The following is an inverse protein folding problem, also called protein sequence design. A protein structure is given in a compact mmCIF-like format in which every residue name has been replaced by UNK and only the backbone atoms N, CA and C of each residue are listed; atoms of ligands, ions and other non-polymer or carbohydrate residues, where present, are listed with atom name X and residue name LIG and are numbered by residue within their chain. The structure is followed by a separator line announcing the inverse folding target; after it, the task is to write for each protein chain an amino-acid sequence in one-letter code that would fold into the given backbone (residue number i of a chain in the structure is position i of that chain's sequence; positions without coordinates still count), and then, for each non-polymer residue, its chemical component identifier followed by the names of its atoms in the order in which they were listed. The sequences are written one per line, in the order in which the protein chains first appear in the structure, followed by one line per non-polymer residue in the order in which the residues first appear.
data_IF_785064146654
#
_entry.id   IF_785064146654
#
_cell.length_a   1.000
_cell.length_b   1.000
_cell.length_c   1.000
_cell.angle_alpha   90.00
_cell.angle_beta   90.00
_cell.angle_gamma   90.00
#
_symmetry.space_group_name_H-M   'P 1'
#
loop_
_entity.id
_entity.type
_entity.pdbx_description
1 polymer ?
#
# COMPACT_ATOMS: atom_id res chain seq x y z
N UNK A 1 -0.83 -26.55 2.48
CA UNK A 1 0.41 -25.84 1.78
C UNK A 1 0.98 -25.97 2.93
N UNK A 2 2.77 -25.41 2.61
CA UNK A 2 4.06 -25.02 3.51
C UNK A 2 3.42 -23.69 4.78
N UNK A 3 3.30 -24.08 5.97
CA UNK A 3 2.91 -23.25 7.10
C UNK A 3 3.68 -21.97 7.53
N UNK A 4 4.77 -21.84 6.39
CA UNK A 4 5.55 -21.13 6.56
C UNK A 4 4.79 -20.09 5.73
N UNK A 5 4.36 -19.95 4.43
CA UNK A 5 3.67 -18.95 4.17
C UNK A 5 2.33 -18.35 4.71
N UNK A 6 1.60 -19.07 5.82
CA UNK A 6 0.51 -18.51 6.23
C UNK A 6 1.21 -17.36 7.99
N UNK A 7 2.05 -17.76 7.85
CA UNK A 7 2.71 -16.97 8.97
C UNK A 7 3.25 -15.95 8.69
N UNK A 8 3.59 -15.78 6.67
CA UNK A 8 4.04 -14.79 6.36
C UNK A 8 3.56 -13.60 5.98
N UNK A 9 2.05 -13.90 5.83
CA UNK A 9 0.68 -12.93 6.04
C UNK A 9 0.71 -12.33 7.50
N UNK A 10 0.48 -13.16 7.99
CA UNK A 10 0.18 -12.96 9.85
C UNK A 10 1.44 -11.63 9.90
N UNK A 11 2.38 -12.07 9.30
CA UNK A 11 3.83 -10.56 9.84
C UNK A 11 3.71 -9.78 8.82
N UNK A 12 3.20 -10.01 7.39
CA UNK A 12 2.81 -8.77 6.68
C UNK A 12 2.05 -7.43 7.00
N UNK A 13 0.71 -8.29 7.93
CA UNK A 13 -0.31 -7.57 8.16
C UNK A 13 -0.18 -7.07 9.87
N UNK A 14 1.18 -7.18 10.71
CA UNK A 14 1.43 -6.48 11.06
C UNK A 14 0.72 -7.49 12.96
N UNK A 15 0.64 -8.56 12.75
CA UNK A 15 0.07 -9.30 13.89
C UNK A 15 0.83 -9.71 14.79
N UNK A 16 1.22 -8.59 15.74
CA UNK A 16 1.66 -8.91 17.14
C UNK A 16 1.00 -9.32 18.17
N UNK A 17 1.21 -10.79 18.35
CA UNK A 17 0.50 -11.09 19.55
C UNK A 17 0.77 -10.45 21.03
N UNK A 18 1.15 -9.94 21.04
CA UNK A 18 1.41 -9.82 22.49
C UNK A 18 0.92 -8.06 22.73
N UNK A 19 1.18 -7.39 21.72
CA UNK A 19 0.43 -6.33 21.41
C UNK A 19 -1.21 -5.79 21.02
N UNK A 20 -1.65 -7.16 20.11
CA UNK A 20 -3.04 -7.26 19.44
C UNK A 20 -4.00 -7.71 20.56
N UNK A 21 -3.27 -8.27 21.87
CA UNK A 21 -4.16 -9.16 22.71
C UNK A 21 -4.75 -8.14 23.57
N UNK A 22 -4.52 -6.79 23.63
CA UNK A 22 -5.44 -6.08 24.18
C UNK A 22 -6.32 -5.10 22.90
N UNK A 23 -6.11 -5.32 21.67
CA UNK A 23 -6.55 -5.39 20.98
C UNK A 23 -8.09 -5.85 20.27
N UNK A 24 -7.70 -7.08 21.04
CA UNK A 24 -8.91 -8.43 20.74
C UNK A 24 -9.67 -7.82 22.03
N UNK A 25 -9.63 -7.90 23.19
CA UNK A 25 -10.54 -6.93 23.75
C UNK A 25 -11.34 -5.95 23.68
N UNK A 26 -10.78 -4.80 22.88
CA UNK A 26 -11.66 -4.05 22.31
C UNK A 26 -12.69 -4.57 21.30
N UNK A 27 -11.83 -5.36 20.46
CA UNK A 27 -13.09 -5.99 19.31
C UNK A 27 -13.66 -7.13 19.92
N UNK A 28 -14.64 -7.19 20.79
CA UNK A 28 -15.75 -8.33 21.51
C UNK A 28 -16.44 -7.37 20.69
N UNK A 29 -17.02 -6.98 19.99
CA UNK A 29 -18.02 -6.35 19.33
C UNK A 29 -17.44 -6.46 18.08
N UNK A 30 -16.62 -6.37 17.43
CA UNK A 30 -16.36 -6.79 16.11
C UNK A 30 -16.56 -8.18 15.45
N UNK A 31 -17.35 -7.73 14.40
CA UNK A 31 -18.21 -9.19 13.68
C UNK A 31 -16.80 -10.00 13.49
N UNK A 32 -16.11 -10.59 13.47
CA UNK A 32 -14.57 -11.54 13.15
C UNK A 32 -15.20 -12.14 11.50
N UNK A 33 -14.35 -12.27 10.47
CA UNK A 33 -14.67 -12.68 9.35
C UNK A 33 -13.54 -13.96 9.31
N UNK A 34 -14.15 -15.39 9.58
CA UNK A 34 -12.92 -16.41 9.37
C UNK A 34 -13.02 -16.12 7.83
N UNK A 35 -11.52 -16.44 7.66
CA UNK A 35 -11.27 -17.29 6.26
C UNK A 35 -10.52 -18.35 5.80
N UNK A 36 -10.89 -19.06 4.73
CA UNK A 36 -10.34 -20.65 4.92
C UNK A 36 -9.14 -19.98 4.12
N UNK A 37 -8.34 -21.44 3.79
CA UNK A 37 -6.90 -21.20 3.03
C UNK A 37 -6.95 -20.66 1.94
N UNK A 38 -7.84 -21.39 0.76
CA UNK A 38 -8.19 -20.79 -0.27
C UNK A 38 -9.12 -19.41 -0.39
N UNK A 39 -9.56 -18.77 0.50
CA UNK A 39 -9.50 -17.79 0.65
C UNK A 39 -8.26 -16.42 0.46
N UNK A 40 -7.81 -16.69 1.44
CA UNK A 40 -6.97 -16.16 1.98
C UNK A 40 -5.95 -16.62 0.72
N UNK A 41 -5.11 -17.13 0.26
CA UNK A 41 -4.62 -17.51 -1.07
C UNK A 41 -5.04 -16.43 -2.12
N UNK A 42 -6.45 -16.77 -2.29
CA UNK A 42 -7.60 -15.70 -3.58
C UNK A 42 -7.00 -14.18 -2.65
N UNK A 43 -7.40 -13.91 -1.49
CA UNK A 43 -7.09 -12.48 -1.60
C UNK A 43 -5.31 -12.17 -1.43
N UNK A 44 -4.28 -12.78 -1.89
CA UNK A 44 -2.97 -12.64 -1.83
C UNK A 44 -2.95 -12.35 -3.03
N UNK A 45 -3.30 -13.64 -4.02
CA UNK A 45 -3.28 -13.56 -5.52
C UNK A 45 -4.02 -11.84 -6.02
N UNK A 46 -5.47 -11.38 -5.43
CA UNK A 46 -5.58 -10.21 -5.89
C UNK A 46 -4.79 -8.98 -5.42
N UNK A 47 -4.16 -8.98 -4.52
CA UNK A 47 -3.57 -8.09 -3.87
C UNK A 47 -2.17 -8.16 -4.97
N UNK A 48 -1.26 -8.82 -5.14
CA UNK A 48 -0.07 -9.18 -5.80
C UNK A 48 -0.81 -8.60 -7.31
N UNK A 49 -1.65 -9.11 -7.99
CA UNK A 49 -2.14 -8.84 -9.09
C UNK A 49 -2.44 -7.22 -9.03
N UNK A 50 -3.16 -6.60 -8.10
CA UNK A 50 -3.06 -5.14 -8.18
C UNK A 50 -2.01 -4.31 -8.43
N UNK A 51 -1.13 -5.26 -7.46
CA UNK A 51 0.57 -4.28 -6.84
C UNK A 51 1.42 -4.01 -8.52
N UNK A 52 1.07 -5.45 -9.03
CA UNK A 52 1.80 -5.71 -10.01
C UNK A 52 1.61 -4.85 -11.56
N UNK A 53 0.04 -4.58 -11.25
CA UNK A 53 -0.46 -4.05 -12.53
C UNK A 53 -0.18 -2.61 -12.68
N UNK A 54 0.15 -2.04 -10.59
CA UNK A 54 -0.46 -0.27 -10.38
C UNK A 54 1.15 -0.46 -11.14
N UNK A 55 2.26 -1.19 -10.46
CA UNK A 55 3.79 -1.13 -10.71
C UNK A 55 3.82 -0.57 -12.08
N UNK A 56 3.14 -1.56 -12.92
CA UNK A 56 3.60 -1.74 -14.58
C UNK A 56 3.09 -0.18 -15.23
N UNK A 57 1.92 -0.15 -14.70
CA UNK A 57 1.21 1.86 -15.00
C UNK A 57 2.49 2.82 -14.58
N UNK A 58 3.52 2.54 -13.19
CA UNK A 58 3.96 3.47 -12.82
C UNK A 58 5.18 3.67 -13.52
N UNK A 59 5.56 2.60 -13.53
CA UNK A 59 6.69 1.88 -14.63
C UNK A 59 6.64 2.92 -16.12
N UNK A 60 5.54 3.05 -16.80
CA UNK A 60 5.35 3.78 -18.12
C UNK A 60 5.41 5.30 -17.54
N UNK A 61 5.14 5.63 -16.48
CA UNK A 61 5.21 7.13 -16.11
C UNK A 61 6.45 7.28 -15.45
N UNK A 62 7.69 6.62 -14.93
CA UNK A 62 8.65 6.79 -14.68
C UNK A 62 9.80 7.21 -15.89
N UNK A 63 9.31 6.65 -16.91
CA UNK A 63 10.22 6.44 -17.80
C UNK A 63 9.29 7.20 -19.05
N UNK A 64 8.39 7.69 -18.73
CA UNK A 64 7.76 8.89 -19.82
C UNK A 64 7.19 8.58 -20.74
N UNK A 65 6.72 7.14 -20.86
CA UNK A 65 6.17 6.33 -21.73
C UNK A 65 4.89 6.85 -21.98
N UNK A 66 4.44 7.36 -21.11
CA UNK A 66 2.73 7.79 -20.90
C UNK A 66 3.03 8.75 -20.53
N UNK A 67 1.46 9.88 -20.62
CA UNK A 67 1.49 11.10 -20.25
C UNK A 67 1.61 11.09 -18.75
N UNK A 68 2.22 11.75 -18.16
CA UNK A 68 2.45 12.05 -16.71
C UNK A 68 1.66 12.51 -15.99
N UNK A 69 0.64 13.58 -16.73
CA UNK A 69 -0.01 14.27 -15.27
C UNK A 69 -1.45 13.78 -15.59
N UNK A 70 -2.01 13.00 -16.70
CA UNK A 70 -2.97 12.20 -16.51
C UNK A 70 -2.89 11.13 -15.80
N UNK A 71 -1.33 10.30 -15.42
CA UNK A 71 -1.29 9.50 -14.30
C UNK A 71 -0.83 9.58 -13.17
N UNK A 72 -0.52 11.29 -12.69
CA UNK A 72 -0.67 11.71 -11.34
C UNK A 72 -2.02 12.16 -11.14
N UNK A 73 -2.78 12.44 -11.71
CA UNK A 73 -4.15 12.96 -11.75
C UNK A 73 -4.83 11.97 -11.34
N UNK A 74 -5.00 10.55 -12.26
CA UNK A 74 -5.78 9.90 -11.85
C UNK A 74 -5.43 8.66 -10.07
N UNK A 75 -3.89 9.11 -10.30
CA UNK A 75 -3.59 7.48 -8.98
C UNK A 75 -2.99 8.70 -7.75
N UNK A 76 -2.86 9.87 -8.17
CA UNK A 76 -2.43 10.38 -6.76
C UNK A 76 -3.06 10.48 -5.34
N UNK A 77 -4.51 9.90 -5.47
CA UNK A 77 -5.71 9.69 -4.53
C UNK A 77 -4.88 8.75 -3.34
N UNK A 78 -4.65 7.59 -4.33
CA UNK A 78 -3.88 6.27 -3.50
C UNK A 78 -2.41 6.56 -2.37
N UNK A 79 -2.22 7.79 -2.51
CA UNK A 79 -0.99 8.21 -1.57
C UNK A 79 -1.42 9.82 -0.92
N UNK A 80 -1.84 9.07 0.34
CA UNK A 80 -2.40 10.20 1.07
C UNK A 80 -2.29 9.57 2.75
N UNK A 81 -1.22 10.11 3.53
CA UNK A 81 -0.70 9.98 4.61
C UNK A 81 -1.92 10.01 5.57
N UNK A 82 -2.43 11.21 5.54
CA UNK A 82 -4.14 11.45 6.25
C UNK A 82 -5.23 10.57 6.43
N UNK A 83 -5.15 9.77 5.19
CA UNK A 83 -6.18 8.74 5.49
C UNK A 83 -5.31 7.42 5.45
N UNK A 84 -4.45 7.33 5.89
CA UNK A 84 -3.31 6.19 5.99
C UNK A 84 -3.17 5.00 4.98
N UNK A 85 -3.17 5.82 3.18
CA UNK A 85 -3.49 5.04 2.00
C UNK A 85 -2.23 5.48 1.42
N UNK A 86 -1.08 4.24 1.57
CA UNK A 86 -0.30 4.70 1.03
C UNK A 86 0.12 3.38 0.05
N UNK A 87 -0.81 2.90 -1.25
CA UNK A 87 -1.00 1.96 -2.23
C UNK A 87 -0.83 0.49 -1.29
N UNK A 88 -1.02 0.59 -0.46
CA UNK A 88 -1.12 -1.14 0.60
C UNK A 88 0.81 -1.02 1.17
N UNK A 89 1.32 -0.44 1.55
CA UNK A 89 2.75 0.14 1.91
C UNK A 89 3.01 -0.87 2.53
N UNK A 90 2.46 -1.42 3.88
CA UNK A 90 3.15 -2.01 4.26
C UNK A 90 3.14 -3.88 3.84
N UNK A 91 1.87 -3.78 3.21
CA UNK A 91 2.32 -5.14 2.13
C UNK A 91 3.05 -5.29 0.97
N UNK A 92 3.47 -4.38 0.30
CA UNK A 92 4.81 -3.48 -0.52
C UNK A 92 6.35 -4.12 0.45
N UNK A 93 6.09 -3.30 1.07
CA UNK A 93 7.66 -3.19 2.37
C UNK A 93 7.93 -4.66 2.62
N UNK A 94 6.71 -6.12 3.12
CA UNK A 94 6.73 -6.88 3.24
C UNK A 94 7.04 -7.78 2.03
N UNK A 95 6.50 -7.50 0.89
CA UNK A 95 6.89 -8.51 -0.01
C UNK A 95 8.57 -8.11 -0.59
N UNK A 96 9.21 -7.16 -0.55
CA UNK A 96 10.36 -6.90 -0.63
C UNK A 96 10.63 -5.15 -1.15
N UNK A 97 9.50 -4.15 -0.79
CA UNK A 97 9.85 -2.71 -1.13
C UNK A 97 10.19 -2.53 -2.05
N UNK A 98 11.05 -1.61 -2.18
CA UNK A 98 11.31 -0.92 -2.93
C UNK A 98 12.19 -1.81 -4.02
N UNK A 99 13.15 -2.85 -3.77
CA UNK A 99 13.34 -4.21 -4.63
C UNK A 99 12.22 -4.61 -5.25
N UNK A 100 10.98 -4.73 -5.13
CA UNK A 100 10.04 -5.33 -5.89
C UNK A 100 9.08 -4.03 -6.61
N UNK A 101 9.06 -3.01 -5.90
CA UNK A 101 7.94 -2.49 -6.14
C UNK A 101 8.99 -0.60 -6.31
N UNK A 102 10.11 -0.68 -7.33
CA UNK A 102 10.47 0.74 -7.24
C UNK A 102 9.87 2.01 -7.92
N UNK A 103 8.69 1.56 -9.01
CA UNK A 103 8.33 3.25 -9.25
C UNK A 103 7.03 3.31 -8.79
N UNK A 104 6.43 2.21 -7.92
CA UNK A 104 5.04 2.80 -6.70
C UNK A 104 5.87 3.79 -5.70
N UNK A 105 7.18 3.41 -5.42
CA UNK A 105 8.02 3.94 -4.50
C UNK A 105 8.18 5.60 -5.24
N UNK A 106 8.47 4.96 -5.79
CA UNK A 106 9.02 7.02 -6.65
C UNK A 106 8.33 7.60 -6.99
N UNK A 107 6.75 7.42 -7.35
CA UNK A 107 5.80 7.96 -7.39
C UNK A 107 4.83 8.57 -6.32
N UNK A 108 5.07 7.96 -5.22
CA UNK A 108 5.19 8.30 -4.09
C UNK A 108 5.76 9.21 -3.24
N UNK A 109 7.02 9.16 -3.15
CA UNK A 109 7.91 10.31 -3.02
C UNK A 109 7.36 11.64 -4.03
N UNK A 110 7.34 11.39 -5.32
CA UNK A 110 6.95 12.69 -5.97
C UNK A 110 5.58 12.77 -5.50
N UNK A 111 4.40 12.31 -5.28
CA UNK A 111 2.74 12.81 -4.88
C UNK A 111 3.04 13.92 -3.78
N UNK A 112 4.49 13.55 -2.85
CA UNK A 112 4.45 13.92 -1.76
C UNK A 112 5.11 15.18 -1.35
N UNK A 113 6.29 14.82 -2.35
CA UNK A 113 6.78 16.22 -2.57
C UNK A 113 5.71 17.50 -3.38
N UNK A 114 5.20 17.08 -4.55
CA UNK A 114 4.48 17.49 -4.89
C UNK A 114 2.72 18.17 -3.90
N UNK A 115 3.07 17.70 -3.09
CA UNK A 115 2.07 18.02 -2.07
C UNK A 115 2.59 19.08 -1.66
N UNK A 116 3.70 18.99 -0.79
CA UNK A 116 4.44 19.94 -0.02
C UNK A 116 4.43 20.87 -0.90
N UNK A 117 5.42 21.25 -2.18
CA UNK A 117 5.10 22.27 -2.87
C UNK A 117 3.78 23.19 -2.57
N UNK A 118 3.10 22.33 -2.69
CA UNK A 118 1.32 23.17 -2.82
C UNK A 118 1.51 24.29 -1.79
N UNK A 119 1.32 23.20 -0.69
CA UNK A 119 1.25 24.01 0.89
C UNK A 119 2.19 25.34 1.23
N UNK A 120 2.95 24.97 0.79
CA UNK A 120 4.58 25.98 1.05
C UNK A 120 3.92 27.66 -0.17
N UNK A 121 3.55 27.42 -1.02
CA UNK A 121 2.99 28.06 -2.04
C UNK A 121 1.78 29.20 -1.59
N UNK A 122 0.89 27.62 -0.64
CA UNK A 122 -0.41 28.40 -0.26
C UNK A 122 -0.25 29.64 0.93
N UNK A 123 1.09 29.17 1.71
CA UNK A 123 1.38 29.42 3.00
C UNK A 123 2.62 31.22 2.47
N UNK A 124 2.86 30.99 1.16
CA UNK A 124 3.87 32.50 0.63
C UNK A 124 2.42 33.03 0.36
N UNK A 125 1.40 33.41 0.13
CA UNK A 125 0.07 34.19 0.03
C UNK A 125 0.26 34.39 1.11
N UNK A 126 0.66 35.74 1.23
CA UNK A 126 0.67 37.06 2.50
C UNK A 126 0.94 38.17 1.88
#
# INVERSE_FOLDING_TARGET
MSVKHFRSILEIMDYDKDENKNRLDDAKDLELVDLNEGEISKLRWLVLSYLNMFESILVAWQYSAANRKIIEAQFSYLFDPANGSDALSNFRRACGGTSCYPAIEAFAAHVQKEKQKRLIKKGNIV
#
